data_IF_692529696722
#
_entry.id   IF_692529696722
#
_cell.length_a   1.000
_cell.length_b   1.000
_cell.length_c   1.000
_cell.angle_alpha   90.00
_cell.angle_beta   90.00
_cell.angle_gamma   90.00
#
_symmetry.space_group_name_H-M   'P 1'
#
loop_
_entity.id
_entity.type
_entity.pdbx_description
1 polymer ?
#
# COMPACT_ATOMS: atom_id res chain seq x y z
N UNK A 1 -9.94 -0.32 18.01
CA UNK A 1 -9.70 0.04 16.58
C UNK A 1 -8.47 0.51 16.18
N UNK A 2 -7.58 -0.14 16.05
CA UNK A 2 -5.63 0.69 15.85
C UNK A 2 -5.99 1.46 14.11
N UNK A 3 -6.41 2.41 14.01
CA UNK A 3 -6.79 2.59 12.47
C UNK A 3 -5.67 2.95 12.38
N UNK A 4 -5.03 2.65 11.33
CA UNK A 4 -3.55 2.80 10.17
C UNK A 4 -3.38 4.15 10.50
N UNK A 5 -1.83 4.58 11.11
CA UNK A 5 -1.40 5.88 11.47
C UNK A 5 -2.48 7.38 9.75
N UNK A 6 -2.13 6.48 9.09
CA UNK A 6 -2.23 7.08 7.51
C UNK A 6 -3.85 7.66 7.72
N UNK A 7 -4.73 6.88 8.14
CA UNK A 7 -6.34 6.64 7.63
C UNK A 7 -6.26 7.87 8.93
N UNK A 8 -5.36 7.81 10.31
CA UNK A 8 -6.14 9.25 11.40
C UNK A 8 -5.67 10.49 10.62
N UNK A 9 -4.56 10.40 10.54
CA UNK A 9 -3.66 11.66 9.52
C UNK A 9 -4.74 11.92 8.47
N UNK A 10 -5.18 11.66 7.76
CA UNK A 10 -5.98 11.99 6.86
C UNK A 10 -7.18 12.19 7.14
N UNK A 11 -8.29 11.84 8.26
CA UNK A 11 -9.34 12.24 9.26
C UNK A 11 -8.87 13.37 10.00
N UNK A 12 -7.92 13.52 10.30
CA UNK A 12 -7.32 14.85 11.45
C UNK A 12 -7.39 16.05 10.57
N UNK A 13 -6.80 15.91 8.60
CA UNK A 13 -6.90 16.46 8.07
C UNK A 13 -8.05 17.38 7.03
N UNK A 14 -8.94 16.52 7.05
CA UNK A 14 -10.22 16.85 6.35
C UNK A 14 -10.90 17.54 7.68
N UNK A 15 -10.89 17.35 8.42
CA UNK A 15 -11.85 17.84 9.87
C UNK A 15 -10.90 19.20 9.85
N UNK A 16 -9.98 19.32 9.67
CA UNK A 16 -9.21 20.69 9.63
C UNK A 16 -9.26 21.74 8.64
N UNK A 17 -9.34 21.13 7.22
CA UNK A 17 -9.66 21.75 5.94
C UNK A 17 -11.23 21.66 5.70
N UNK A 18 -12.21 21.32 6.31
CA UNK A 18 -13.76 21.49 5.82
C UNK A 18 -14.40 21.80 7.42
N UNK A 19 -15.97 21.93 6.87
CA UNK A 19 -16.70 22.77 7.89
C UNK A 19 -18.06 22.04 7.12
N UNK A 20 -19.10 21.72 8.27
CA UNK A 20 -20.44 21.27 7.42
C UNK A 20 -21.02 22.08 6.57
N UNK A 21 -21.61 21.66 5.59
CA UNK A 21 -22.65 22.33 4.61
C UNK A 21 -24.02 22.36 5.61
N UNK A 22 -24.20 23.74 5.71
CA UNK A 22 -25.60 23.86 6.55
C UNK A 22 -26.81 22.56 6.28
N UNK A 23 -27.14 22.48 6.96
CA UNK A 23 -28.06 20.75 7.24
C UNK A 23 -29.09 21.74 7.50
N UNK A 24 -29.99 22.81 6.82
CA UNK A 24 -31.72 22.40 6.91
C UNK A 24 -31.65 21.07 7.58
N UNK A 25 -32.59 21.26 8.70
CA UNK A 25 -32.98 21.19 9.75
C UNK A 25 -33.59 19.49 9.11
N UNK A 26 -32.63 18.52 9.74
CA UNK A 26 -33.55 17.09 10.47
C UNK A 26 -32.29 16.66 11.36
N UNK A 27 -32.55 16.25 12.67
CA UNK A 27 -31.54 15.27 13.24
C UNK A 27 -31.32 13.66 12.63
N UNK A 28 -30.18 13.39 12.83
CA UNK A 28 -30.21 12.11 12.85
C UNK A 28 -28.31 11.68 12.11
N UNK A 29 -27.77 10.88 13.38
CA UNK A 29 -26.70 9.94 13.34
C UNK A 29 -25.25 10.67 12.22
N UNK A 30 -24.48 10.91 13.34
CA UNK A 30 -23.30 11.26 12.82
C UNK A 30 -22.46 10.06 11.82
N UNK A 31 -22.66 10.25 10.65
CA UNK A 31 -21.90 9.56 10.09
C UNK A 31 -20.93 8.70 9.80
N UNK A 32 -20.98 7.47 10.03
CA UNK A 32 -19.67 7.25 10.44
C UNK A 32 -18.71 7.21 9.22
N UNK A 33 -17.15 7.87 9.97
CA UNK A 33 -16.32 7.86 8.68
C UNK A 33 -16.20 6.89 7.30
N UNK A 34 -16.31 7.36 6.63
CA UNK A 34 -16.64 6.90 5.38
C UNK A 34 -14.59 6.26 5.03
N UNK A 35 -14.70 5.16 4.86
CA UNK A 35 -13.22 4.36 3.90
C UNK A 35 -12.71 5.51 3.26
N UNK A 36 -11.15 6.11 3.81
CA UNK A 36 -10.47 7.27 2.92
C UNK A 36 -10.04 6.55 1.59
N UNK A 37 -11.12 6.18 0.99
CA UNK A 37 -10.15 5.36 -0.71
C UNK A 37 -10.21 6.87 -1.31
N UNK A 38 -8.99 6.19 -2.37
CA UNK A 38 -8.31 7.29 -3.72
C UNK A 38 -7.41 8.96 -2.92
N UNK A 39 -7.15 8.03 -1.63
CA UNK A 39 -5.98 10.02 -1.25
C UNK A 39 -5.46 10.29 -2.24
N UNK A 40 -4.53 9.01 -2.88
CA UNK A 40 -3.34 9.17 -3.63
C UNK A 40 -3.11 10.17 -4.50
N UNK A 41 -4.06 10.95 -5.33
CA UNK A 41 -4.37 12.16 -6.25
C UNK A 41 -4.41 13.53 -5.14
N UNK A 42 -4.62 13.28 -3.87
CA UNK A 42 -4.51 14.28 -2.60
C UNK A 42 -3.42 15.16 -1.84
N UNK A 43 -3.03 13.55 -1.51
CA UNK A 43 -1.86 13.13 -0.57
C UNK A 43 -0.80 12.08 -1.10
N UNK A 44 0.31 12.82 -1.38
CA UNK A 44 1.22 11.78 -1.90
C UNK A 44 2.44 11.35 -0.93
N UNK A 45 2.70 9.92 -0.49
CA UNK A 45 4.08 9.73 0.26
C UNK A 45 5.11 9.82 -0.67
N UNK A 46 6.21 10.75 -0.27
CA UNK A 46 7.84 10.80 -1.09
C UNK A 46 8.64 9.60 -0.21
N UNK A 47 9.03 8.95 -1.36
CA UNK A 47 9.86 8.23 -0.98
C UNK A 47 11.36 8.27 -0.67
N UNK A 48 11.60 9.72 -1.87
CA UNK A 48 12.86 9.83 -2.22
C UNK A 48 13.21 11.61 -1.55
N UNK A 49 14.16 12.20 -1.26
CA UNK A 49 14.68 13.40 -1.10
C UNK A 49 14.06 14.18 -0.19
N UNK A 50 13.25 13.42 0.78
CA UNK A 50 12.63 13.57 1.93
C UNK A 50 13.20 15.03 2.35
N UNK A 51 14.40 15.67 2.48
CA UNK A 51 14.89 17.10 2.77
C UNK A 51 14.20 17.94 1.58
N UNK A 52 13.92 18.11 0.49
CA UNK A 52 13.49 18.51 -0.57
C UNK A 52 11.92 18.64 -0.26
N UNK A 53 11.43 17.36 -0.57
CA UNK A 53 9.77 16.94 -0.66
C UNK A 53 8.84 17.20 0.46
N UNK A 54 9.59 16.83 1.84
CA UNK A 54 8.82 16.37 2.87
C UNK A 54 8.93 14.80 2.68
N UNK A 55 7.91 14.25 3.87
CA UNK A 55 7.23 13.29 4.34
C UNK A 55 6.15 12.98 3.29
N UNK A 56 5.45 13.77 3.08
CA UNK A 56 4.41 14.23 2.12
C UNK A 56 4.17 15.23 1.85
N UNK A 57 3.47 14.76 0.58
CA UNK A 57 2.69 16.29 -0.29
C UNK A 57 0.89 16.08 -0.39
N UNK A 58 0.87 17.34 0.00
CA UNK A 58 -0.56 17.07 -0.62
C UNK A 58 -1.35 18.54 -1.59
N UNK A 59 -2.01 17.79 -2.27
CA UNK A 59 -2.51 18.96 -3.28
C UNK A 59 -2.92 20.40 -2.70
N UNK A 60 -2.48 21.32 -3.43
CA UNK A 60 -2.86 23.05 -3.21
C UNK A 60 -4.15 23.17 -3.85
N UNK A 61 -4.44 22.53 -4.84
CA UNK A 61 -5.51 23.38 -5.54
C UNK A 61 -6.94 22.71 -5.09
N UNK A 62 -7.99 23.79 -4.43
CA UNK A 62 -9.38 23.66 -3.84
C UNK A 62 -10.22 22.79 -4.67
N UNK A 63 -9.76 23.24 -6.10
CA UNK A 63 -11.20 21.95 -6.57
C UNK A 63 -10.91 20.40 -6.69
N UNK A 64 -9.43 20.37 -6.22
CA UNK A 64 -9.85 18.83 -6.11
C UNK A 64 -9.99 18.15 -5.12
N UNK A 65 -10.24 18.93 -3.74
CA UNK A 65 -10.96 18.81 -2.50
C UNK A 65 -12.41 18.47 -2.52
N UNK A 66 -12.78 19.58 -2.96
CA UNK A 66 -14.18 20.13 -2.72
C UNK A 66 -14.66 18.54 -3.71
N UNK A 67 -14.36 18.22 -5.16
CA UNK A 67 -14.84 16.93 -5.83
C UNK A 67 -14.53 15.91 -4.54
N UNK A 68 -13.98 15.56 -4.07
CA UNK A 68 -13.63 14.65 -2.87
C UNK A 68 -14.40 15.10 -1.29
N UNK A 69 -14.98 15.89 -1.46
CA UNK A 69 -15.65 16.38 -0.41
C UNK A 69 -17.17 16.37 -0.13
N UNK A 70 -17.27 16.38 -1.69
CA UNK A 70 -18.72 16.30 -1.86
C UNK A 70 -19.54 15.05 -1.99
N UNK A 71 -18.75 14.52 -2.59
CA UNK A 71 -19.07 12.94 -2.09
C UNK A 71 -19.50 12.33 -0.75
N UNK A 72 -18.90 12.98 0.45
CA UNK A 72 -18.54 12.54 1.92
C UNK A 72 -20.13 14.03 2.54
N UNK A 73 -20.77 14.92 2.05
CA UNK A 73 -21.44 15.82 2.31
C UNK A 73 -20.51 16.94 2.61
N UNK A 74 -19.23 17.04 2.84
CA UNK A 74 -18.69 18.28 3.25
C UNK A 74 -18.03 19.59 2.57
N UNK A 75 -18.16 20.81 2.79
CA UNK A 75 -17.40 21.62 2.57
C UNK A 75 -15.87 22.20 3.11
N UNK A 76 -14.86 22.73 1.99
CA UNK A 76 -13.66 23.17 2.38
C UNK A 76 -14.53 24.31 3.37
N UNK A 77 -13.27 24.81 4.19
CA UNK A 77 -13.12 25.82 5.28
C UNK A 77 -13.02 27.34 4.54
N UNK A 78 -12.27 27.46 3.09
CA UNK A 78 -12.25 28.07 2.58
C UNK A 78 -12.72 28.12 1.22
N UNK A 79 -12.88 28.95 0.83
CA UNK A 79 -13.80 29.98 -0.47
C UNK A 79 -12.11 30.57 -1.15
N UNK A 80 -11.69 29.83 -1.90
CA UNK A 80 -10.28 30.42 -2.87
C UNK A 80 -9.60 29.44 -3.33
N UNK A 81 -8.74 29.90 -4.23
CA UNK A 81 -7.74 29.39 -5.40
C UNK A 81 -6.75 28.30 -4.86
N UNK A 82 -6.43 29.06 -4.14
CA UNK A 82 -5.38 27.95 -2.88
C UNK A 82 -5.88 27.53 -1.83
N UNK A 83 -5.48 26.09 -0.94
CA UNK A 83 -5.97 25.88 -0.16
C UNK A 83 -5.68 26.26 1.26
N UNK A 84 -4.08 26.95 1.34
CA UNK A 84 -3.90 27.65 2.35
C UNK A 84 -2.64 28.53 1.87
N UNK A 85 -3.21 29.67 1.55
CA UNK A 85 -2.61 30.43 0.41
C UNK A 85 -1.73 31.37 1.53
N UNK A 86 -2.11 31.81 3.26
CA UNK A 86 -1.62 32.47 3.47
C UNK A 86 -0.27 31.75 4.74
N UNK A 87 0.46 31.80 5.08
CA UNK A 87 1.73 31.70 6.52
C UNK A 87 0.74 31.56 7.31
N UNK A 88 -0.55 32.36 7.61
CA UNK A 88 -1.00 32.04 9.06
C UNK A 88 -1.95 30.87 8.92
N UNK A 89 -2.30 30.75 7.87
CA UNK A 89 -3.29 28.95 7.73
C UNK A 89 -2.03 28.25 7.77
N UNK A 90 -1.10 28.19 7.38
CA UNK A 90 0.06 26.25 7.19
C UNK A 90 0.34 26.73 8.54
N UNK A 91 0.36 27.80 9.45
CA UNK A 91 0.97 27.59 11.04
C UNK A 91 -0.29 27.34 11.75
N UNK A 92 -1.56 27.66 11.21
CA UNK A 92 -2.33 26.72 12.30
C UNK A 92 -2.62 25.90 11.91
N UNK A 93 -2.72 25.01 10.90
CA UNK A 93 -2.04 23.40 10.68
C UNK A 93 -0.98 23.52 11.39
N UNK A 94 -0.02 23.55 11.50
CA UNK A 94 1.05 23.31 12.24
C UNK A 94 0.71 23.38 14.05
N UNK A 95 -0.07 24.03 14.64
CA UNK A 95 -0.40 24.14 15.99
C UNK A 95 -1.59 23.25 15.87
N UNK A 96 -2.38 22.96 15.11
CA UNK A 96 -3.68 21.99 15.80
C UNK A 96 -2.65 20.64 15.18
N UNK A 97 -1.66 20.06 14.52
CA UNK A 97 -1.35 18.91 14.32
C UNK A 97 -0.77 18.67 15.65
N UNK A 98 -0.05 20.15 16.64
CA UNK A 98 0.22 19.59 18.18
C UNK A 98 -0.26 18.58 18.72
N UNK A 99 -1.59 18.05 18.50
CA UNK A 99 -2.63 17.14 19.35
C UNK A 99 -2.90 15.79 18.52
N UNK A 100 -1.94 15.69 17.06
CA UNK A 100 -2.40 14.68 16.69
C UNK A 100 -1.10 13.48 16.90
N UNK A 101 -1.37 12.39 16.52
CA UNK A 101 -0.67 11.09 16.58
C UNK A 101 0.97 11.56 16.34
N UNK A 102 0.90 11.90 14.91
CA UNK A 102 2.50 12.78 14.50
C UNK A 102 2.13 14.37 14.13
N UNK A 103 2.82 14.49 14.90
CA UNK A 103 2.88 16.61 14.56
C UNK A 103 3.25 16.82 13.49
N UNK A 104 3.10 17.87 12.40
CA UNK A 104 3.64 18.70 11.80
C UNK A 104 4.74 19.43 12.27
N UNK A 105 6.02 19.22 11.53
CA UNK A 105 6.74 20.54 12.02
C UNK A 105 7.09 21.80 10.93
N UNK A 106 7.04 21.55 9.85
CA UNK A 106 6.62 22.37 8.67
C UNK A 106 5.65 22.37 7.20
N UNK A 107 4.85 23.20 6.88
CA UNK A 107 4.27 23.00 6.09
C UNK A 107 4.65 23.91 4.80
N UNK A 108 5.50 24.01 4.48
CA UNK A 108 6.23 24.35 2.56
C UNK A 108 5.55 24.40 1.58
N UNK A 109 5.26 25.43 0.58
CA UNK A 109 4.65 25.48 -0.77
C UNK A 109 6.15 24.96 -1.90
N UNK A 110 5.76 23.95 -2.12
CA UNK A 110 6.78 23.22 -3.31
C UNK A 110 6.96 24.16 -4.56
N UNK A 111 5.87 23.95 -5.28
CA UNK A 111 4.95 25.05 -6.34
C UNK A 111 3.84 25.11 -6.15
N UNK A 112 3.41 26.18 -6.86
CA UNK A 112 1.53 26.40 -7.33
C UNK A 112 0.82 25.10 -6.94
N UNK A 113 1.25 23.98 -7.09
CA UNK A 113 0.24 22.83 -7.32
C UNK A 113 0.40 21.78 -5.94
N UNK A 114 1.22 22.03 -5.03
CA UNK A 114 1.65 21.42 -4.34
C UNK A 114 1.91 21.70 -2.97
N UNK A 115 1.35 20.98 -1.44
CA UNK A 115 2.14 21.79 -0.17
C UNK A 115 3.03 20.28 0.15
N UNK A 116 4.08 20.45 0.34
CA UNK A 116 5.21 19.61 1.47
C UNK A 116 4.68 19.57 2.50
N UNK A 117 4.81 18.56 3.11
CA UNK A 117 4.13 18.29 4.87
C UNK A 117 5.41 17.38 5.72
N UNK A 118 6.39 18.00 6.43
CA UNK A 118 6.80 17.47 7.41
C UNK A 118 6.33 17.24 8.45
N UNK A 119 6.99 16.13 9.12
CA UNK A 119 6.42 15.71 10.42
C UNK A 119 7.65 15.94 11.84
N UNK A 120 7.55 15.44 12.54
CA UNK A 120 8.19 16.05 14.00
C UNK A 120 8.40 14.17 14.20
N UNK A 121 10.24 14.31 14.22
CA UNK A 121 10.96 12.78 13.83
C UNK A 121 10.13 12.13 14.67
N UNK A 122 10.81 12.76 16.08
CA UNK A 122 10.96 11.75 17.23
C UNK A 122 9.45 10.49 18.03
N UNK A 123 8.46 11.60 17.52
CA UNK A 123 6.63 10.71 17.87
C UNK A 123 6.87 9.45 16.80
N UNK A 124 7.01 9.67 15.33
CA UNK A 124 7.21 8.48 14.61
C UNK A 124 8.25 7.54 14.73
N UNK A 125 9.55 7.65 15.06
CA UNK A 125 10.47 6.99 15.53
C UNK A 125 9.76 6.24 16.94
N UNK A 126 9.56 6.65 18.37
CA UNK A 126 8.69 6.25 19.23
C UNK A 126 8.25 5.20 18.64
N UNK A 127 7.02 5.88 17.75
CA UNK A 127 6.06 4.62 17.66
C UNK A 127 6.31 3.28 16.51
N UNK A 128 7.50 3.73 15.81
CA UNK A 128 7.91 2.37 14.94
C UNK A 128 8.58 1.71 15.77
N UNK A 129 9.65 2.01 16.40
CA UNK A 129 10.12 1.26 17.81
C UNK A 129 9.42 0.48 18.39
N UNK A 130 8.36 1.18 19.41
CA UNK A 130 7.62 0.41 20.04
C UNK A 130 6.80 -0.77 19.36
N UNK A 131 6.42 -0.08 18.36
CA UNK A 131 5.78 -0.94 17.35
C UNK A 131 6.41 -2.45 16.70
N UNK A 132 7.65 -1.96 16.59
CA UNK A 132 8.80 -3.54 15.90
C UNK A 132 8.63 -4.27 17.43
N UNK A 133 8.77 -3.78 18.64
CA UNK A 133 9.16 -4.34 19.74
C UNK A 133 8.51 -5.25 20.19
N UNK A 134 6.99 -4.35 19.82
CA UNK A 134 5.90 -4.81 20.39
C UNK A 134 4.99 -5.94 19.84
N UNK A 135 5.44 -6.11 18.45
CA UNK A 135 4.88 -6.88 17.46
C UNK A 135 5.45 -7.83 17.15
N UNK A 136 7.22 -7.74 17.25
CA UNK A 136 8.28 -8.91 17.16
C UNK A 136 8.39 -9.49 15.50
N UNK A 137 7.79 -10.46 15.03
CA UNK A 137 7.27 -11.01 13.77
C UNK A 137 6.71 -10.86 12.95
N UNK A 138 5.99 -10.26 13.87
CA UNK A 138 4.28 -9.93 13.12
C UNK A 138 4.28 -8.26 12.89
N UNK A 139 5.39 -7.72 12.87
CA UNK A 139 5.80 -6.39 12.18
C UNK A 139 5.95 -6.13 11.14
N UNK A 140 5.08 -5.50 10.35
CA UNK A 140 4.50 -5.32 8.98
C UNK A 140 3.75 -6.58 8.33
N UNK A 141 3.50 -7.58 9.05
CA UNK A 141 2.01 -8.50 8.38
C UNK A 141 0.80 -7.65 8.90
N UNK A 142 -0.07 -7.67 7.71
CA UNK A 142 -1.80 -7.61 8.02
C UNK A 142 -2.72 -8.31 8.56
N UNK A 143 -2.91 -8.01 9.74
CA UNK A 143 -4.11 -9.36 10.57
C UNK A 143 -5.27 -9.49 8.82
N UNK A 144 -5.20 -10.48 9.58
CA UNK A 144 -6.41 -11.44 8.48
C UNK A 144 -7.44 -11.68 8.93
N UNK A 145 -8.70 -11.65 8.30
CA UNK A 145 -10.07 -12.14 9.03
C UNK A 145 -10.86 -12.85 7.83
N UNK A 146 -11.83 -13.29 8.33
CA UNK A 146 -13.14 -14.15 6.89
C UNK A 146 -13.94 -12.91 6.66
N UNK A 147 -13.00 -11.60 6.32
CA UNK A 147 -13.61 -10.67 4.81
C UNK A 147 -12.48 -10.82 4.08
N UNK A 148 -11.00 -11.18 4.92
CA UNK A 148 -10.12 -10.96 3.87
C UNK A 148 -10.16 -11.49 2.05
N UNK A 149 -9.81 -10.72 1.55
CA UNK A 149 -9.50 -11.75 0.21
C UNK A 149 -8.53 -12.68 -0.09
N UNK A 150 -8.76 -14.10 -0.49
CA UNK A 150 -8.60 -15.04 -0.80
C UNK A 150 -7.45 -15.33 -1.83
N UNK A 151 -6.43 -16.28 -1.71
CA UNK A 151 -5.87 -16.44 -2.62
C UNK A 151 -4.96 -17.89 -2.71
N UNK A 152 -5.38 -18.82 -4.13
CA UNK A 152 -5.21 -20.16 -3.79
C UNK A 152 -3.80 -19.83 -4.80
N UNK A 153 -2.41 -20.65 -4.39
CA UNK A 153 -1.58 -20.40 -4.67
C UNK A 153 -0.61 -22.03 -5.07
N UNK A 154 -0.39 -22.09 -6.23
CA UNK A 154 0.09 -23.59 -6.68
C UNK A 154 1.38 -23.60 -7.44
N UNK A 155 2.15 -24.43 -7.57
CA UNK A 155 3.67 -25.15 -7.63
C UNK A 155 2.98 -25.95 -8.91
N UNK A 156 3.32 -26.02 -10.16
CA UNK A 156 3.68 -26.95 -11.09
C UNK A 156 3.66 -28.49 -10.98
N UNK A 157 3.25 -29.53 -11.29
CA UNK A 157 3.73 -30.44 -10.09
C UNK A 157 5.52 -30.83 -10.70
N UNK A 158 5.80 -30.51 -12.18
CA UNK A 158 6.87 -30.82 -11.98
C UNK A 158 7.99 -30.11 -11.64
N UNK A 159 8.04 -29.17 -11.18
CA UNK A 159 8.79 -28.09 -10.51
C UNK A 159 9.49 -28.67 -9.41
N UNK A 160 9.04 -30.01 -8.83
CA UNK A 160 9.37 -30.50 -7.69
C UNK A 160 10.56 -31.72 -7.74
N UNK A 161 11.78 -31.56 -7.70
CA UNK A 161 12.85 -31.78 -7.48
C UNK A 161 14.08 -31.35 -6.66
N UNK A 162 14.03 -32.33 -5.59
CA UNK A 162 14.00 -31.86 -3.89
C UNK A 162 15.75 -31.90 -3.70
N UNK A 163 16.47 -32.28 -4.65
CA UNK A 163 18.15 -32.30 -3.91
C UNK A 163 18.66 -31.41 -5.26
N UNK A 164 19.80 -31.43 -5.10
CA UNK A 164 21.00 -29.99 -5.95
C UNK A 164 21.25 -30.50 -7.43
N UNK A 165 21.10 -31.72 -7.86
CA UNK A 165 21.03 -31.93 -9.34
C UNK A 165 19.76 -31.03 -10.21
N UNK A 166 18.93 -30.41 -9.23
CA UNK A 166 17.77 -29.42 -10.16
C UNK A 166 18.17 -29.29 -11.20
N UNK A 167 17.98 -28.69 -12.56
CA UNK A 167 18.40 -27.78 -13.26
C UNK A 167 17.82 -26.51 -12.63
N UNK A 168 18.52 -25.58 -12.48
CA UNK A 168 18.75 -23.87 -11.95
C UNK A 168 16.99 -23.35 -12.52
N UNK A 169 16.44 -23.68 -13.63
CA UNK A 169 15.33 -23.13 -14.07
C UNK A 169 14.32 -23.37 -12.90
N UNK A 170 14.60 -24.68 -12.70
CA UNK A 170 13.35 -25.67 -11.73
C UNK A 170 13.42 -24.66 -10.24
N UNK A 171 14.79 -24.98 -10.21
CA UNK A 171 15.20 -23.83 -8.81
C UNK A 171 14.71 -22.62 -8.38
N UNK A 172 14.78 -21.94 -9.79
CA UNK A 172 14.56 -20.41 -9.45
C UNK A 172 12.53 -20.31 -9.46
N UNK A 173 12.15 -21.35 -10.04
CA UNK A 173 10.50 -21.07 -10.02
C UNK A 173 9.86 -21.74 -8.86
N UNK A 174 10.46 -22.46 -7.75
CA UNK A 174 10.82 -23.27 -6.32
C UNK A 174 10.87 -22.05 -5.68
N UNK A 175 12.24 -20.91 -5.78
CA UNK A 175 12.29 -19.65 -5.09
C UNK A 175 11.36 -18.74 -5.07
N UNK A 176 10.71 -18.41 -6.38
CA UNK A 176 9.67 -17.61 -7.11
C UNK A 176 8.24 -18.48 -6.17
N UNK A 177 8.20 -19.24 -5.99
CA UNK A 177 6.95 -20.05 -5.05
C UNK A 177 6.37 -19.88 -3.73
N UNK A 178 8.44 -19.98 -3.36
CA UNK A 178 8.54 -19.69 -1.79
C UNK A 178 8.63 -18.51 -1.50
N UNK A 179 8.77 -16.96 -2.23
CA UNK A 179 8.92 -15.82 -1.67
C UNK A 179 6.86 -15.22 -2.26
N UNK A 180 6.54 -15.76 -2.98
CA UNK A 180 5.63 -15.66 -3.15
C UNK A 180 4.56 -16.03 -1.88
N UNK A 181 4.82 -17.06 -1.59
CA UNK A 181 3.82 -17.56 0.32
C UNK A 181 4.09 -16.55 1.27
N UNK A 182 5.73 -16.24 1.04
CA UNK A 182 6.03 -15.25 1.95
C UNK A 182 5.28 -13.62 1.67
N UNK A 183 5.37 -13.24 0.40
CA UNK A 183 4.79 -12.29 0.37
C UNK A 183 2.97 -12.52 0.76
N UNK A 184 2.54 -13.70 0.26
CA UNK A 184 1.03 -13.42 0.81
C UNK A 184 0.38 -13.71 2.43
N UNK A 185 1.75 -14.17 2.87
CA UNK A 185 1.86 -14.13 4.61
C UNK A 185 2.01 -12.46 5.03
N UNK A 186 2.57 -11.62 4.71
CA UNK A 186 2.72 -10.46 4.66
C UNK A 186 1.57 -9.54 4.20
N UNK A 187 1.00 -9.93 3.27
CA UNK A 187 0.17 -9.20 2.80
C UNK A 187 -1.33 -8.96 3.69
N UNK A 188 -2.55 -8.65 3.42
CA UNK A 188 -3.93 -8.95 4.01
C UNK A 188 -5.02 -9.72 3.13
N UNK A 189 -3.93 -10.68 2.50
CA UNK A 189 -4.89 -11.77 1.82
C UNK A 189 -4.88 -13.21 2.26
N UNK A 190 -5.45 -13.98 2.32
CA UNK A 190 -5.26 -15.37 3.03
C UNK A 190 -5.15 -16.37 1.65
N UNK A 191 -4.22 -17.09 2.06
CA UNK A 191 -3.96 -18.18 1.21
C UNK A 191 -4.89 -19.28 1.97
N UNK A 192 -5.60 -20.28 1.12
CA UNK A 192 -6.53 -21.08 1.22
C UNK A 192 -6.13 -22.16 -0.10
N UNK A 193 -6.34 -23.33 0.47
CA UNK A 193 -5.77 -24.38 -0.36
C UNK A 193 -7.17 -24.83 -1.31
N UNK A 194 -6.86 -25.61 -2.24
CA UNK A 194 -7.36 -25.80 -3.80
C UNK A 194 -8.88 -25.79 -3.48
N UNK A 195 -9.35 -26.54 -2.63
CA UNK A 195 -10.30 -27.36 -2.16
C UNK A 195 -11.65 -25.84 -1.45
N UNK A 196 -10.85 -25.42 -0.68
CA UNK A 196 -11.61 -24.44 -0.36
C UNK A 196 -11.41 -22.73 -0.83
N UNK A 197 -11.49 -22.86 -2.15
CA UNK A 197 -11.81 -21.60 -3.07
C UNK A 197 -12.78 -21.64 -2.84
N UNK A 198 -13.73 -19.96 -2.92
CA UNK A 198 -14.49 -19.29 -2.76
C UNK A 198 -14.42 -18.57 -4.86
N UNK A 199 -16.08 -18.04 -4.64
CA UNK A 199 -15.77 -17.75 -5.97
C UNK A 199 -15.51 -16.26 -6.23
N UNK A 200 -14.39 -15.46 -5.80
CA UNK A 200 -13.79 -14.57 -5.48
C UNK A 200 -12.14 -14.47 -5.68
N UNK A 201 -12.16 -15.94 -5.11
CA UNK A 201 -10.54 -16.80 -4.73
C UNK A 201 -9.69 -16.20 -6.22
N UNK A 202 -8.51 -15.70 -6.03
CA UNK A 202 -7.34 -15.49 -7.00
C UNK A 202 -6.81 -16.50 -7.23
N UNK A 203 -6.89 -17.30 -8.11
CA UNK A 203 -5.73 -18.26 -8.28
C UNK A 203 -4.58 -18.19 -9.12
N UNK A 204 -3.41 -18.35 -8.40
CA UNK A 204 -2.39 -17.66 -9.04
C UNK A 204 -1.64 -19.63 -8.86
N UNK A 205 -1.03 -19.70 -10.26
CA UNK A 205 -0.04 -20.92 -10.78
C UNK A 205 1.01 -20.40 -11.23
N UNK A 206 2.51 -20.78 -10.45
CA UNK A 206 3.48 -20.33 -10.62
C UNK A 206 4.80 -21.71 -11.35
N UNK A 207 4.90 -21.40 -12.74
CA UNK A 207 5.40 -22.33 -13.48
C UNK A 207 6.53 -21.89 -14.26
N UNK A 208 7.14 -22.70 -15.04
CA UNK A 208 8.56 -22.19 -15.92
C UNK A 208 8.32 -21.43 -17.61
N UNK A 209 6.69 -21.78 -18.09
CA UNK A 209 6.55 -21.29 -19.18
C UNK A 209 4.95 -20.67 -18.68
N UNK A 210 4.45 -19.86 -19.97
CA UNK A 210 3.43 -19.46 -19.72
C UNK A 210 2.41 -20.45 -20.08
N UNK A 211 1.27 -20.36 -19.23
CA UNK A 211 -0.20 -20.96 -19.03
C UNK A 211 -0.45 -21.06 -20.85
N UNK A 212 -0.83 -22.22 -21.22
CA UNK A 212 -0.54 -22.12 -22.76
C UNK A 212 -2.34 -22.44 -22.81
N UNK A 213 -3.01 -22.71 -21.70
CA UNK A 213 -4.29 -23.43 -21.99
C UNK A 213 -5.60 -22.04 -22.62
N UNK A 214 -6.12 -22.81 -23.50
CA UNK A 214 -7.37 -21.79 -24.08
C UNK A 214 -8.04 -21.22 -23.53
N UNK A 215 -8.88 -22.14 -22.31
CA UNK A 215 -9.52 -21.89 -21.54
C UNK A 215 -9.21 -21.77 -20.31
N UNK A 216 -8.39 -20.50 -19.68
CA UNK A 216 -7.69 -20.46 -18.38
C UNK A 216 -9.11 -19.60 -17.95
N UNK A 217 -9.78 -20.02 -16.58
CA UNK A 217 -10.58 -19.49 -15.92
C UNK A 217 -10.46 -18.09 -15.44
N UNK A 218 -11.48 -17.46 -15.50
CA UNK A 218 -11.40 -15.70 -14.67
C UNK A 218 -11.25 -16.02 -13.52
N UNK A 219 -9.90 -15.30 -13.47
CA UNK A 219 -9.42 -14.95 -12.19
C UNK A 219 -8.37 -15.51 -11.84
N UNK A 220 -7.49 -16.23 -12.81
CA UNK A 220 -6.36 -16.67 -13.12
C UNK A 220 -5.17 -16.08 -13.12
N UNK A 221 -3.99 -16.16 -12.35
CA UNK A 221 -2.79 -15.42 -12.69
C UNK A 221 -1.48 -16.61 -13.06
N UNK A 222 -0.93 -16.48 -14.24
CA UNK A 222 -0.01 -17.35 -14.05
C UNK A 222 1.15 -16.14 -14.02
N UNK A 223 2.18 -16.96 -13.30
CA UNK A 223 3.67 -16.11 -12.90
C UNK A 223 4.62 -17.29 -13.35
N UNK A 224 5.69 -16.58 -14.30
CA UNK A 224 6.68 -17.12 -14.92
C UNK A 224 7.65 -16.96 -14.60
N UNK A 225 8.74 -17.71 -14.12
CA UNK A 225 10.43 -17.43 -14.21
C UNK A 225 10.87 -17.77 -15.55
N UNK A 226 12.04 -16.22 -15.98
CA UNK A 226 12.05 -16.50 -17.30
C UNK A 226 13.59 -17.11 -17.46
N UNK A 227 14.07 -17.29 -18.29
CA UNK A 227 15.05 -18.61 -18.90
C UNK A 227 15.87 -17.79 -17.87
N UNK A 228 16.90 -18.98 -17.43
CA UNK A 228 18.53 -18.80 -17.45
C UNK A 228 19.25 -18.69 -18.43
N UNK A 229 19.76 -17.57 -18.63
CA UNK A 229 20.83 -17.25 -19.75
C UNK A 229 22.59 -17.87 -19.11
N UNK A 230 23.07 -18.30 -19.86
CA UNK A 230 24.64 -18.42 -19.45
C UNK A 230 25.06 -16.74 -20.06
N UNK A 231 26.01 -16.28 -18.75
CA UNK A 231 26.64 -15.03 -19.13
C UNK A 231 27.31 -14.62 -20.66
N UNK A 232 27.68 -15.59 -21.30
CA UNK A 232 29.16 -15.78 -22.31
C UNK A 232 28.26 -16.09 -23.63
N UNK A 233 27.25 -17.00 -23.35
CA UNK A 233 26.68 -17.35 -25.13
C UNK A 233 25.11 -17.05 -24.85
N UNK A 234 24.59 -16.63 -24.43
CA UNK A 234 22.94 -15.95 -24.10
C UNK A 234 22.23 -16.85 -24.94
N UNK A 235 22.98 -18.61 -24.21
CA UNK A 235 22.22 -19.39 -24.39
C UNK A 235 21.07 -19.86 -23.37
N UNK A 236 20.36 -20.74 -23.01
CA UNK A 236 19.36 -21.48 -22.17
C UNK A 236 20.78 -22.36 -21.28
N UNK A 237 20.95 -21.44 -20.32
CA UNK A 237 21.82 -22.75 -19.17
C UNK A 237 21.42 -24.00 -18.32
N UNK A 238 22.14 -25.05 -18.91
CA UNK A 238 21.78 -26.27 -18.45
C UNK A 238 22.29 -26.67 -17.16
N UNK A 239 22.94 -25.43 -16.66
CA UNK A 239 23.24 -25.64 -15.09
C UNK A 239 22.47 -26.42 -14.32
N UNK A 240 23.12 -27.15 -12.98
CA UNK A 240 22.23 -27.70 -11.69
C UNK A 240 22.07 -26.38 -10.97
N UNK A 241 21.55 -26.38 -9.86
CA UNK A 241 21.42 -25.83 -8.71
C UNK A 241 22.74 -26.12 -7.86
N UNK A 242 23.79 -26.65 -7.52
CA UNK A 242 24.77 -26.58 -7.43
C UNK A 242 26.00 -26.31 -7.98
N UNK A 243 25.71 -26.44 -9.21
CA UNK A 243 26.77 -25.90 -9.71
C UNK A 243 26.59 -24.08 -9.79
N UNK A 244 26.02 -24.04 -9.56
CA UNK A 244 25.75 -22.61 -9.39
C UNK A 244 25.91 -21.58 -8.11
N UNK A 245 25.25 -22.10 -7.46
CA UNK A 245 25.54 -22.09 -5.57
C UNK A 245 26.86 -21.97 -4.69
N UNK A 246 27.76 -22.99 -5.37
CA UNK A 246 29.57 -23.69 -4.67
C UNK A 246 30.70 -22.26 -5.57
#
# INVERSE_FOLDING_TARGET
MNGYPMVQFGQKLIEFLTQPEKTDESGGDAAAPLPLKNFGKLIRYNNDKLTEQGDLTMAAIPRYWQKYLKMQGLKLRIDGDELLPSEVERQELIEQSRMWRFPLVEVTVLNKERYSLRFQRHPIIAHVLKSVITLRGDYGRSAKNNHSRTMCLQLQADAGAVDGEQDLRHYRVQQLYKILLRLVDYSSWRLVEPNDRQEDTICVTVELEKCCQREQPVGHVCLTSGPVLEPMNMGASFMTANEYLE
#
